data_IF_130299636280
#
_entry.id   IF_130299636280
#
_cell.length_a   1.000
_cell.length_b   1.000
_cell.length_c   1.000
_cell.angle_alpha   90.00
_cell.angle_beta   90.00
_cell.angle_gamma   90.00
#
_symmetry.space_group_name_H-M   'P 1'
#
loop_
_entity.id
_entity.type
_entity.pdbx_description
1 polymer ?
#
# COMPACT_ATOMS: atom_id res chain seq x y z
N UNK A 1 2.64 -17.68 -22.29
CA UNK A 1 3.74 -18.28 -21.06
C UNK A 1 3.59 -18.53 -20.09
N UNK A 2 1.88 -18.10 -19.34
CA UNK A 2 1.53 -18.86 -18.43
C UNK A 2 0.79 -19.90 -18.40
N UNK A 3 0.39 -20.46 -19.24
CA UNK A 3 -0.55 -21.76 -19.49
C UNK A 3 0.33 -23.02 -19.60
N UNK A 4 1.40 -22.82 -19.37
CA UNK A 4 2.07 -24.08 -19.37
C UNK A 4 2.60 -24.85 -18.23
N UNK A 5 2.35 -23.68 -17.04
CA UNK A 5 2.39 -24.19 -15.82
C UNK A 5 1.11 -24.26 -14.31
N UNK A 6 0.28 -23.93 -15.28
CA UNK A 6 -0.72 -23.58 -14.03
C UNK A 6 -2.10 -24.58 -15.29
N UNK A 7 -2.56 -25.32 -14.64
CA UNK A 7 -3.55 -26.58 -14.48
C UNK A 7 -4.43 -25.85 -13.68
N UNK A 8 -5.83 -25.22 -13.55
CA UNK A 8 -6.58 -25.19 -13.18
C UNK A 8 -7.45 -26.12 -12.06
N UNK A 9 -7.16 -27.00 -10.91
CA UNK A 9 -7.96 -27.79 -10.56
C UNK A 9 -9.50 -27.93 -10.62
N UNK A 10 -9.64 -28.94 -11.48
CA UNK A 10 -11.35 -29.05 -11.98
C UNK A 10 -12.14 -28.73 -10.71
N UNK A 11 -13.23 -28.06 -10.69
CA UNK A 11 -13.72 -27.82 -9.35
C UNK A 11 -14.47 -29.26 -9.70
N UNK A 12 -14.26 -29.96 -8.45
CA UNK A 12 -15.44 -30.94 -8.36
C UNK A 12 -16.97 -30.47 -8.04
N UNK A 13 -17.46 -30.61 -9.10
CA UNK A 13 -19.09 -30.07 -9.10
C UNK A 13 -19.85 -30.88 -7.39
N UNK A 14 -19.88 -30.00 -6.67
CA UNK A 14 -20.95 -30.29 -5.88
C UNK A 14 -22.40 -30.97 -6.13
N UNK A 15 -22.57 -32.27 -5.73
CA UNK A 15 -23.66 -32.76 -6.32
C UNK A 15 -24.77 -31.76 -6.08
N UNK A 16 -25.78 -32.02 -7.11
CA UNK A 16 -27.23 -30.81 -6.52
C UNK A 16 -27.47 -31.45 -5.27
N UNK A 17 -28.56 -30.79 -4.60
CA UNK A 17 -28.80 -31.07 -3.18
C UNK A 17 -30.42 -31.18 -4.11
N UNK A 18 -30.85 -32.59 -4.33
CA UNK A 18 -31.81 -33.75 -4.40
C UNK A 18 -32.91 -32.67 -3.25
N UNK A 19 -33.95 -32.63 -3.64
CA UNK A 19 -35.44 -32.06 -2.61
C UNK A 19 -35.79 -33.27 -1.51
N UNK A 20 -34.92 -32.26 -0.46
CA UNK A 20 -35.77 -33.51 0.80
C UNK A 20 -36.50 -33.37 1.44
N UNK A 21 -37.77 -34.23 1.38
CA UNK A 21 -38.49 -33.94 2.53
C UNK A 21 -38.37 -33.76 4.31
N UNK A 22 -39.01 -34.10 4.49
CA UNK A 22 -38.98 -33.56 6.37
C UNK A 22 -37.73 -34.59 6.76
N UNK A 23 -36.89 -34.22 7.80
CA UNK A 23 -35.79 -35.23 7.87
C UNK A 23 -36.31 -35.64 9.52
N UNK A 24 -36.10 -37.10 9.35
CA UNK A 24 -36.43 -37.85 10.28
C UNK A 24 -34.80 -38.22 10.83
N UNK A 25 -34.81 -38.70 12.16
CA UNK A 25 -33.90 -38.65 13.37
C UNK A 25 -33.36 -39.95 13.29
N UNK A 26 -31.94 -39.97 12.32
CA UNK A 26 -31.56 -41.26 12.16
C UNK A 26 -30.27 -41.26 12.80
N UNK A 27 -30.60 -42.17 14.18
CA UNK A 27 -29.07 -42.22 15.02
C UNK A 27 -28.92 -43.66 14.74
N UNK A 28 -27.25 -43.45 14.69
CA UNK A 28 -26.81 -44.70 14.27
C UNK A 28 -24.91 -44.30 14.36
N UNK A 29 -24.11 -44.83 14.79
CA UNK A 29 -22.47 -44.50 14.62
C UNK A 29 -22.58 -44.49 13.17
N UNK A 30 -22.80 -44.78 11.97
CA UNK A 30 -22.77 -44.22 10.95
C UNK A 30 -23.03 -42.77 10.52
N UNK A 31 -24.79 -42.11 11.42
CA UNK A 31 -24.61 -40.44 10.83
C UNK A 31 -23.86 -39.85 12.03
N UNK A 32 -23.41 -40.78 13.21
CA UNK A 32 -22.47 -40.08 13.84
C UNK A 32 -21.04 -39.74 13.39
N UNK A 33 -20.42 -40.60 12.34
CA UNK A 33 -19.37 -40.39 11.32
C UNK A 33 -19.80 -39.86 10.43
N UNK A 34 -20.47 -39.58 9.53
CA UNK A 34 -21.17 -38.62 8.76
C UNK A 34 -21.11 -37.23 9.41
N UNK A 35 -21.57 -36.58 10.67
CA UNK A 35 -21.49 -35.76 11.22
C UNK A 35 -20.34 -35.56 11.45
N UNK A 36 -19.36 -36.42 12.08
CA UNK A 36 -17.71 -36.06 11.99
C UNK A 36 -17.22 -35.58 11.26
N UNK A 37 -17.54 -36.19 9.81
CA UNK A 37 -16.39 -36.17 8.53
C UNK A 37 -17.26 -34.78 7.77
N UNK A 38 -18.31 -34.63 8.52
CA UNK A 38 -19.11 -33.08 8.26
C UNK A 38 -18.19 -31.99 8.99
N UNK A 39 -18.16 -32.11 10.54
CA UNK A 39 -17.51 -31.25 11.67
C UNK A 39 -15.82 -30.97 11.16
N UNK A 40 -15.61 -32.19 10.62
CA UNK A 40 -13.80 -32.11 10.31
C UNK A 40 -13.45 -31.58 8.96
N UNK A 41 -14.76 -31.27 7.96
CA UNK A 41 -14.84 -30.41 6.71
C UNK A 41 -14.79 -29.13 7.10
N UNK A 42 -15.72 -28.73 8.13
CA UNK A 42 -15.41 -27.90 8.43
C UNK A 42 -13.95 -27.24 8.92
N UNK A 43 -13.22 -28.35 9.63
CA UNK A 43 -12.14 -27.72 10.17
C UNK A 43 -10.93 -28.03 9.14
N UNK A 44 -11.03 -27.22 8.09
CA UNK A 44 -10.15 -27.04 6.93
C UNK A 44 -9.60 -25.66 7.49
N UNK A 45 -8.29 -25.52 8.11
CA UNK A 45 -7.48 -24.51 8.27
C UNK A 45 -7.42 -24.01 6.77
N UNK A 46 -8.10 -23.57 5.98
CA UNK A 46 -8.18 -23.21 4.98
C UNK A 46 -7.05 -22.12 4.59
N UNK A 47 -5.89 -22.73 3.96
CA UNK A 47 -4.70 -21.26 4.09
C UNK A 47 -5.47 -20.20 3.03
N UNK A 48 -5.21 -19.28 3.48
CA UNK A 48 -5.36 -17.55 3.36
C UNK A 48 -5.20 -17.75 1.65
N UNK A 49 -4.14 -18.18 0.96
CA UNK A 49 -4.30 -17.97 -0.40
C UNK A 49 -4.88 -19.44 -1.16
N UNK A 50 -5.28 -20.21 -0.34
CA UNK A 50 -6.27 -21.13 -0.80
C UNK A 50 -7.78 -20.50 -1.01
N UNK A 51 -7.90 -19.82 0.00
CA UNK A 51 -9.38 -19.06 0.24
C UNK A 51 -9.29 -17.54 -1.39
N UNK A 52 -7.72 -16.78 -0.89
CA UNK A 52 -8.20 -15.79 -1.91
C UNK A 52 -7.96 -16.39 -3.59
N UNK A 53 -7.63 -17.52 -3.85
CA UNK A 53 -7.44 -17.72 -5.38
C UNK A 53 -8.76 -18.72 -6.03
N UNK A 54 -9.60 -19.30 -4.74
CA UNK A 54 -10.98 -19.75 -4.82
C UNK A 54 -11.92 -18.24 -4.95
N UNK A 55 -11.10 -17.11 -4.83
CA UNK A 55 -11.90 -16.13 -5.25
C UNK A 55 -12.32 -15.79 -7.02
N UNK A 56 -12.66 -15.01 -7.35
CA UNK A 56 -12.58 -14.55 -8.29
C UNK A 56 -11.87 -13.58 -9.44
N UNK A 57 -11.42 -13.72 -10.47
CA UNK A 57 -10.63 -12.85 -10.95
C UNK A 57 -10.77 -11.28 -10.87
N UNK A 58 -10.17 -10.48 -9.89
CA UNK A 58 -10.32 -9.37 -10.37
C UNK A 58 -9.77 -8.02 -12.22
N UNK A 59 -10.60 -8.20 -12.93
CA UNK A 59 -10.15 -7.64 -13.78
C UNK A 59 -11.20 -6.15 -13.81
N UNK A 60 -10.43 -5.32 -14.33
CA UNK A 60 -11.12 -3.56 -14.72
C UNK A 60 -11.31 -4.04 -16.36
N UNK A 61 -12.76 -3.86 -16.55
CA UNK A 61 -13.25 -3.63 -18.15
C UNK A 61 -12.23 -4.72 -18.92
N UNK A 62 -12.54 -5.95 -18.17
CA UNK A 62 -11.74 -6.83 -18.92
C UNK A 62 -9.97 -7.06 -19.17
N UNK A 63 -9.24 -5.88 -18.71
CA UNK A 63 -7.91 -6.29 -18.55
C UNK A 63 -7.57 -6.16 -16.90
N UNK A 64 -6.12 -6.46 -16.76
CA UNK A 64 -6.16 -6.73 -15.61
C UNK A 64 -5.97 -5.89 -14.93
N UNK A 65 -6.18 -5.74 -13.72
CA UNK A 65 -5.92 -4.71 -12.62
C UNK A 65 -4.37 -4.80 -12.20
N UNK A 66 -4.07 -2.76 -11.54
CA UNK A 66 -2.60 -3.35 -11.54
C UNK A 66 -2.61 -3.60 -9.76
N UNK A 67 -2.48 -4.79 -9.22
CA UNK A 67 -2.49 -5.52 -8.30
C UNK A 67 -1.91 -4.73 -7.34
N UNK A 68 -1.09 -3.87 -7.55
CA UNK A 68 -0.36 -3.18 -6.09
C UNK A 68 -1.84 -2.40 -5.83
N UNK A 69 -2.03 -1.43 -6.83
CA UNK A 69 -3.04 -0.32 -6.52
C UNK A 69 -4.64 -0.97 -5.48
N UNK A 70 -4.71 -2.05 -6.45
CA UNK A 70 -5.72 -3.18 -5.50
C UNK A 70 -5.49 -3.02 -4.22
N UNK A 71 -4.51 -3.85 -4.21
CA UNK A 71 -4.18 -4.44 -2.46
C UNK A 71 -4.31 -2.98 -1.38
N UNK A 72 -3.54 -2.30 -2.09
CA UNK A 72 -3.50 -0.79 -1.27
C UNK A 72 -4.89 0.09 -1.07
N UNK A 73 -5.91 -0.32 -2.25
CA UNK A 73 -7.51 -0.06 -1.78
C UNK A 73 -8.29 -0.88 -0.80
N UNK A 74 -7.69 -2.30 -1.17
CA UNK A 74 -8.36 -3.57 0.43
C UNK A 74 -7.78 -2.65 1.34
N UNK A 75 -6.51 -2.39 1.42
CA UNK A 75 -5.87 -2.04 3.13
C UNK A 75 -6.23 -0.54 3.30
N UNK A 76 -6.46 0.31 2.21
CA UNK A 76 -8.09 1.48 2.86
C UNK A 76 -9.30 0.94 3.16
N UNK A 77 -9.88 0.43 2.68
CA UNK A 77 -10.77 -0.44 2.68
C UNK A 77 -11.05 -1.48 4.03
N UNK A 78 -10.15 -1.93 4.65
CA UNK A 78 -9.93 -2.59 5.80
C UNK A 78 -10.15 -4.12 5.81
N UNK A 79 -10.02 -4.60 4.58
CA UNK A 79 -10.45 -5.82 3.89
C UNK A 79 -8.62 -6.12 4.03
N UNK A 80 -8.49 -7.11 5.04
CA UNK A 80 -7.49 -8.22 5.53
C UNK A 80 -6.95 -8.92 4.37
N UNK A 81 -7.95 -9.36 3.98
CA UNK A 81 -8.18 -11.00 3.37
C UNK A 81 -7.40 -11.70 3.85
N UNK A 82 -8.01 -12.43 5.20
CA UNK A 82 -7.79 -13.10 5.93
C UNK A 82 -5.79 -13.41 6.68
N UNK A 83 -5.36 -12.32 6.74
CA UNK A 83 -4.33 -11.76 7.22
C UNK A 83 -3.50 -12.15 6.04
N UNK A 84 -3.66 -11.98 4.19
CA UNK A 84 -2.80 -11.85 3.27
C UNK A 84 -2.93 -10.30 2.61
N UNK A 85 -2.99 -10.12 3.05
CA UNK A 85 -2.82 -8.62 2.21
C UNK A 85 -1.37 -7.50 2.77
N UNK A 86 -0.81 -7.93 4.18
CA UNK A 86 0.59 -7.53 4.53
C UNK A 86 1.71 -8.71 3.37
N UNK A 87 1.74 -9.91 3.25
CA UNK A 87 2.51 -10.60 2.68
C UNK A 87 2.18 -10.13 1.46
N UNK A 88 0.95 -9.72 0.35
CA UNK A 88 0.86 -9.46 -0.82
C UNK A 88 1.60 -7.92 -0.82
N UNK A 89 1.31 -7.24 -0.25
CA UNK A 89 2.30 -5.49 -0.53
C UNK A 89 3.45 -5.51 0.03
N UNK A 90 3.83 -6.72 0.72
CA UNK A 90 5.33 -7.07 1.06
C UNK A 90 6.06 -7.80 -0.10
N UNK A 91 5.32 -8.68 -0.64
CA UNK A 91 5.53 -9.00 -1.98
C UNK A 91 5.91 -8.23 -3.55
N UNK A 92 5.01 -7.53 -3.27
CA UNK A 92 5.04 -6.71 -4.74
C UNK A 92 5.52 -5.37 -4.29
N UNK A 93 5.49 -4.52 -3.66
CA UNK A 93 6.52 -3.58 -3.05
C UNK A 93 7.95 -3.91 -3.38
N UNK A 94 8.36 -4.72 -3.51
CA UNK A 94 9.79 -5.25 -3.82
C UNK A 94 10.43 -4.62 -5.18
N UNK A 95 11.30 -4.27 -5.57
CA UNK A 95 11.45 -4.12 -6.70
C UNK A 95 11.98 -5.37 -7.47
N UNK A 96 11.23 -5.38 -8.67
CA UNK A 96 11.50 -6.60 -9.59
C UNK A 96 13.27 -6.67 -9.53
N UNK A 97 14.06 -5.83 -10.05
CA UNK A 97 15.12 -5.79 -10.39
C UNK A 97 16.30 -4.97 -9.61
N UNK A 98 17.43 -5.14 -9.84
CA UNK A 98 18.00 -4.13 -8.92
C UNK A 98 18.62 -2.77 -9.95
N UNK A 99 18.27 -2.81 -11.42
CA UNK A 99 18.11 -1.93 -11.95
C UNK A 99 17.27 -0.33 -12.04
N UNK A 100 15.84 -0.94 -11.05
CA UNK A 100 15.41 0.38 -10.98
C UNK A 100 15.82 0.75 -9.71
N UNK A 101 17.15 0.64 -8.87
CA UNK A 101 18.11 0.99 -7.77
C UNK A 101 18.52 1.78 -8.51
N UNK A 102 19.44 1.32 -10.02
CA UNK A 102 20.12 1.74 -10.57
C UNK A 102 20.02 2.93 -11.14
N UNK A 103 18.59 3.14 -11.78
CA UNK A 103 17.79 4.36 -12.36
C UNK A 103 17.63 5.61 -10.99
N UNK A 104 17.32 4.84 -10.07
CA UNK A 104 17.43 6.30 -9.19
C UNK A 104 18.47 6.57 -9.01
N UNK A 105 19.89 6.09 -8.51
CA UNK A 105 20.96 7.09 -8.53
C UNK A 105 21.33 7.38 -10.13
N UNK A 106 20.69 6.96 -11.21
CA UNK A 106 21.13 7.46 -11.96
C UNK A 106 20.29 9.20 -11.99
N UNK A 107 19.12 9.43 -12.01
CA UNK A 107 18.52 10.48 -11.36
C UNK A 107 18.96 11.65 -10.75
N UNK A 108 20.09 10.80 -9.64
CA UNK A 108 20.71 11.85 -8.57
C UNK A 108 22.28 11.73 -8.69
N UNK A 109 22.80 11.13 -10.39
CA UNK A 109 24.16 11.58 -10.50
C UNK A 109 24.62 13.33 -10.48
N UNK A 110 24.11 13.76 -10.64
CA UNK A 110 24.19 15.22 -10.36
C UNK A 110 24.81 15.71 -9.09
N UNK A 111 23.96 15.17 -8.58
CA UNK A 111 23.71 15.47 -6.43
C UNK A 111 25.02 14.73 -6.24
N UNK A 112 25.71 13.35 -6.79
CA UNK A 112 26.91 12.60 -6.10
C UNK A 112 28.15 12.97 -7.12
N UNK A 113 27.51 13.31 -8.01
CA UNK A 113 29.05 13.22 -9.13
C UNK A 113 30.01 14.42 -8.68
N UNK A 114 31.36 14.36 -8.57
CA UNK A 114 32.18 15.74 -8.80
C UNK A 114 31.64 16.90 -9.47
N UNK A 115 31.20 16.87 -10.28
CA UNK A 115 30.63 18.12 -10.90
C UNK A 115 29.93 18.77 -10.54
N UNK A 116 29.87 19.50 -9.00
CA UNK A 116 29.68 20.69 -9.19
C UNK A 116 29.34 21.19 -7.71
N UNK A 117 29.24 20.51 -6.62
CA UNK A 117 28.96 20.97 -5.19
C UNK A 117 29.40 20.19 -3.74
N UNK A 118 30.50 19.42 -3.85
CA UNK A 118 30.98 18.75 -2.62
C UNK A 118 29.84 18.71 -1.12
N UNK A 119 28.91 18.50 -1.44
CA UNK A 119 28.00 18.40 -0.61
C UNK A 119 27.76 17.13 0.53
N UNK A 120 28.27 17.38 1.66
CA UNK A 120 27.90 16.27 2.75
C UNK A 120 27.28 15.25 2.11
N UNK A 121 27.31 14.35 2.85
CA UNK A 121 26.41 12.99 2.12
C UNK A 121 24.76 13.06 2.76
N UNK A 122 24.87 14.10 4.26
CA UNK A 122 23.60 14.11 4.42
C UNK A 122 23.04 15.09 3.51
N UNK A 123 23.32 16.01 2.57
CA UNK A 123 22.26 17.28 1.88
C UNK A 123 22.23 15.90 0.67
N UNK A 124 23.29 15.01 0.00
CA UNK A 124 23.19 14.50 -0.85
C UNK A 124 21.52 13.71 -0.70
N UNK A 125 21.90 13.00 0.60
CA UNK A 125 20.45 12.02 0.73
C UNK A 125 19.04 12.88 0.81
N UNK A 126 19.24 13.94 1.38
CA UNK A 126 17.43 14.95 1.27
C UNK A 126 17.48 15.31 0.51
N UNK A 127 18.45 15.57 -0.64
CA UNK A 127 18.20 16.28 -1.87
C UNK A 127 17.52 15.34 -2.74
N UNK A 128 18.04 13.95 -2.67
CA UNK A 128 18.18 12.57 -3.59
C UNK A 128 16.49 12.91 -3.00
N UNK A 129 16.14 12.42 -1.84
CA UNK A 129 14.48 12.11 -1.17
C UNK A 129 13.78 13.34 -1.48
N UNK A 130 14.12 14.78 -1.39
CA UNK A 130 13.15 16.09 -2.02
C UNK A 130 12.93 15.60 -3.39
N UNK A 131 13.92 15.66 -4.53
CA UNK A 131 13.75 14.93 -5.42
C UNK A 131 12.70 14.41 -6.37
N UNK A 132 13.12 13.19 -5.32
CA UNK A 132 12.48 11.52 -5.81
C UNK A 132 10.84 12.35 -5.23
N UNK A 133 10.18 12.86 -4.00
CA UNK A 133 8.70 13.27 -4.00
C UNK A 133 8.47 14.21 -4.43
N UNK A 134 8.97 15.25 -5.49
CA UNK A 134 9.06 16.13 -6.06
C UNK A 134 8.48 15.68 -7.60
N UNK A 135 9.19 14.45 -8.09
CA UNK A 135 9.10 13.69 -9.48
C UNK A 135 7.67 13.01 -9.22
N UNK A 136 7.04 12.35 -8.02
CA UNK A 136 6.17 11.34 -7.89
C UNK A 136 4.83 12.42 -7.45
N UNK A 137 4.63 13.65 -7.78
CA UNK A 137 3.92 14.58 -7.45
C UNK A 137 3.80 14.75 -5.83
N UNK A 138 4.16 14.44 -5.09
CA UNK A 138 3.95 14.25 -3.51
C UNK A 138 4.34 15.86 -2.66
N UNK A 139 4.48 16.31 -3.74
CA UNK A 139 4.75 17.97 -2.73
C UNK A 139 3.84 18.71 -3.67
N UNK A 140 3.07 19.62 -2.94
CA UNK A 140 1.78 20.40 -3.77
C UNK A 140 2.72 21.69 -4.22
N UNK A 141 2.50 21.77 -5.92
CA UNK A 141 2.99 22.83 -6.52
C UNK A 141 3.20 24.27 -5.79
N UNK A 142 3.93 24.88 -5.82
CA UNK A 142 4.71 26.09 -4.96
C UNK A 142 4.33 25.87 -3.54
N UNK A 143 4.07 25.00 -2.47
CA UNK A 143 4.19 24.83 -1.50
C UNK A 143 5.63 25.41 -0.92
N UNK A 144 6.81 25.10 -1.34
CA UNK A 144 8.28 25.96 -0.76
C UNK A 144 8.15 27.71 -1.13
N UNK A 145 7.32 28.04 -2.08
CA UNK A 145 7.12 29.73 -2.36
C UNK A 145 5.75 29.85 -1.65
N UNK A 146 4.80 29.35 -1.32
CA UNK A 146 3.95 30.01 0.06
C UNK A 146 4.65 29.78 1.63
N UNK A 147 5.55 28.58 1.41
CA UNK A 147 6.38 28.76 3.12
C UNK A 147 7.36 30.07 2.77
N UNK A 148 7.87 30.01 1.99
CA UNK A 148 8.86 31.30 1.89
C UNK A 148 8.22 32.48 1.72
N UNK A 149 7.22 33.09 1.78
CA UNK A 149 6.14 34.64 1.39
C UNK A 149 5.92 34.09 3.27
N UNK A 150 5.32 33.26 4.01
CA UNK A 150 4.75 33.16 5.21
C UNK A 150 5.89 33.62 6.11
N UNK A 151 7.09 33.22 5.75
CA UNK A 151 8.17 33.33 6.46
C UNK A 151 9.00 34.88 6.16
N UNK A 152 8.66 35.45 5.06
CA UNK A 152 8.69 36.77 4.98
C UNK A 152 7.76 37.23 5.87
N UNK A 153 6.49 37.60 6.26
CA UNK A 153 5.53 38.23 6.31
C UNK A 153 5.97 37.87 7.70
N UNK A 154 6.22 37.22 8.79
CA UNK A 154 6.43 36.39 10.28
C UNK A 154 7.76 37.57 10.04
N UNK A 155 8.73 37.60 9.25
CA UNK A 155 9.60 38.31 9.98
C UNK A 155 9.23 39.95 9.81
N UNK A 156 8.52 40.39 9.07
CA UNK A 156 7.75 41.34 8.73
C UNK A 156 7.17 41.61 9.92
N UNK A 157 6.17 41.29 10.27
CA UNK A 157 5.50 41.35 11.34
C UNK A 157 6.38 41.21 12.66
N UNK A 158 7.17 40.92 13.29
CA UNK A 158 8.03 40.96 14.06
C UNK A 158 9.43 41.77 14.08
N UNK A 159 9.78 42.33 13.27
CA UNK A 159 9.89 43.80 12.97
C UNK A 159 9.11 44.84 13.35
N UNK A 160 7.94 44.68 13.03
CA UNK A 160 6.88 46.12 13.52
C UNK A 160 6.93 45.98 14.92
N UNK A 161 6.51 44.42 15.16
CA UNK A 161 6.50 44.43 16.99
C UNK A 161 7.49 44.93 17.45
N UNK A 162 9.02 44.62 17.49
CA UNK A 162 10.25 45.01 17.74
C UNK A 162 10.01 46.64 17.64
N UNK A 163 9.57 47.48 16.76
CA UNK A 163 9.73 48.72 16.67
C UNK A 163 8.86 49.25 17.15
N UNK A 164 7.41 49.04 17.34
CA UNK A 164 6.25 49.34 18.30
C UNK A 164 6.56 49.50 19.77
N UNK A 165 7.68 48.38 19.74
CA UNK A 165 7.53 48.20 21.78
C UNK A 165 8.93 49.06 22.14
N UNK A 166 9.77 49.41 21.02
CA UNK A 166 10.65 50.62 20.97
C UNK A 166 10.14 52.08 21.42
N UNK A 167 8.94 52.33 20.48
CA UNK A 167 8.86 53.44 20.28
C UNK A 167 7.73 53.82 21.47
N UNK A 168 7.23 52.78 22.11
CA UNK A 168 5.98 53.09 23.68
C UNK A 168 6.86 53.04 24.75
N UNK A 169 8.41 52.52 24.53
CA UNK A 169 9.32 52.86 26.23
C UNK A 169 9.64 54.05 25.59
N UNK A 170 9.97 54.87 25.19
CA UNK A 170 10.78 55.94 25.08
C UNK A 170 9.78 57.19 25.03
N UNK A 171 8.01 56.93 25.36
CA UNK A 171 7.41 58.07 25.44
C UNK A 171 6.83 58.15 26.88
N UNK A 172 7.60 57.25 28.15
CA UNK A 172 7.44 57.77 29.23
C UNK A 172 8.53 58.68 30.09
N UNK A 173 8.05 60.08 29.64
CA UNK A 173 8.53 60.97 30.87
C UNK A 173 7.22 62.15 30.70
#
# INVERSE_FOLDING_TARGET
MFDKWYKPRNSTSAPRPSKKGPPKPQTGVLAGLGAAAVARSAESSSDPVDIWLAGGLYLDKGQPINGLKWWADQKRSGNTHHGLLQMALDVMCCPATTVNVERTFSFGRDYVSLRRHNLHAKSVSRGMALAFYSKNNKIKPLALHEYMEKRKDETKTRLKQARGTVGTVVTIE
#
